data_IF_517313706470
#
_entry.id   IF_517313706470
#
_cell.length_a   1.000
_cell.length_b   1.000
_cell.length_c   1.000
_cell.angle_alpha   90.00
_cell.angle_beta   90.00
_cell.angle_gamma   90.00
#
_symmetry.space_group_name_H-M   'P 1'
#
loop_
_entity.id
_entity.type
_entity.pdbx_description
1 polymer ?
#
# COMPACT_ATOMS: atom_id res chain seq x y z
N UNK A 1 22.29 -9.44 -18.93
CA UNK A 1 22.16 -8.85 -18.11
C UNK A 1 20.87 -9.27 -17.16
N UNK A 2 20.72 -9.96 -15.83
CA UNK A 2 19.64 -10.32 -15.29
C UNK A 2 18.77 -9.28 -15.05
N UNK A 3 17.70 -9.52 -14.77
CA UNK A 3 16.76 -7.98 -13.92
C UNK A 3 17.42 -8.53 -12.75
N UNK A 4 16.80 -7.30 -11.73
CA UNK A 4 17.52 -7.12 -10.18
C UNK A 4 16.34 -7.83 -9.36
N UNK A 5 17.03 -8.65 -8.62
CA UNK A 5 15.67 -9.07 -6.81
C UNK A 5 15.88 -7.83 -6.11
N UNK A 6 14.79 -7.92 -5.47
CA UNK A 6 14.37 -7.08 -4.82
C UNK A 6 15.42 -7.02 -3.23
N UNK A 7 16.26 -7.77 -3.10
CA UNK A 7 17.10 -7.92 -2.02
C UNK A 7 18.40 -7.35 -2.13
N UNK A 8 18.80 -6.72 -3.93
CA UNK A 8 19.44 -6.16 -4.44
C UNK A 8 19.29 -4.58 -4.37
N UNK A 9 18.00 -4.51 -4.70
CA UNK A 9 17.52 -3.20 -4.58
C UNK A 9 16.80 -2.35 -2.95
N UNK A 10 16.86 -3.26 -2.17
CA UNK A 10 16.14 -3.15 -0.68
C UNK A 10 16.65 -3.85 0.56
N UNK A 11 18.03 -3.90 0.26
CA UNK A 11 18.81 -4.67 1.23
C UNK A 11 18.49 -4.84 2.59
N UNK A 12 17.53 -3.81 3.04
CA UNK A 12 17.28 -2.85 4.81
C UNK A 12 15.72 -3.00 4.33
N UNK A 13 15.12 -4.02 3.79
CA UNK A 13 13.32 -3.96 3.54
C UNK A 13 13.00 -4.33 5.11
N UNK A 14 13.66 -5.82 5.90
CA UNK A 14 13.32 -6.14 6.92
C UNK A 14 13.47 -5.71 7.93
N UNK A 15 14.19 -4.72 7.87
CA UNK A 15 14.54 -3.61 9.49
C UNK A 15 13.52 -2.55 9.27
N UNK A 16 12.50 -2.62 8.46
CA UNK A 16 11.47 -1.29 8.42
C UNK A 16 10.84 -1.66 9.45
N UNK A 17 9.50 -0.73 9.72
CA UNK A 17 8.20 -1.11 10.84
C UNK A 17 6.88 -1.57 9.98
N UNK A 18 6.49 -2.48 10.13
CA UNK A 18 4.97 -2.85 10.28
C UNK A 18 5.30 -3.84 9.04
N UNK A 19 3.88 -3.98 8.29
CA UNK A 19 4.03 -5.51 7.07
C UNK A 19 4.93 -4.76 5.61
N UNK A 20 5.53 -6.13 5.73
CA UNK A 20 5.88 -5.73 3.70
C UNK A 20 5.56 -6.73 3.07
N UNK A 21 5.52 -6.61 1.60
CA UNK A 21 5.17 -7.70 1.08
C UNK A 21 6.65 -9.08 0.82
N UNK A 22 6.33 -10.19 0.88
CA UNK A 22 7.06 -11.02 0.79
C UNK A 22 7.38 -11.12 -1.05
N UNK A 23 8.92 -11.06 -1.05
CA UNK A 23 9.39 -11.33 -2.74
C UNK A 23 9.52 -12.35 -2.90
N UNK A 24 8.70 -12.46 -4.44
CA UNK A 24 9.71 -14.72 -4.58
C UNK A 24 10.69 -14.36 -5.70
N UNK A 25 11.73 -15.17 -5.21
CA UNK A 25 12.52 -15.63 -5.86
C UNK A 25 12.36 -15.05 -7.46
N UNK A 26 13.79 -14.40 -8.27
CA UNK A 26 14.06 -13.43 -9.49
C UNK A 26 13.70 -12.09 -9.48
N UNK A 27 13.26 -11.88 -10.83
CA UNK A 27 12.82 -10.36 -11.11
C UNK A 27 11.90 -10.12 -9.94
N UNK A 28 12.08 -8.51 -9.65
CA UNK A 28 11.47 -7.75 -8.41
C UNK A 28 10.20 -7.88 -8.86
N UNK A 29 9.68 -6.83 -9.80
CA UNK A 29 8.29 -7.39 -10.42
C UNK A 29 7.41 -9.31 -10.30
N UNK A 30 7.97 -9.70 -9.66
CA UNK A 30 7.08 -11.24 -9.82
C UNK A 30 6.48 -11.26 -8.43
N UNK A 31 7.04 -9.91 -7.85
CA UNK A 31 5.88 -10.06 -6.38
C UNK A 31 4.17 -9.33 -6.97
N UNK A 32 4.29 -9.02 -7.94
CA UNK A 32 2.93 -8.32 -8.53
C UNK A 32 2.02 -9.19 -8.75
N UNK A 33 1.66 -10.34 -9.56
CA UNK A 33 1.14 -11.63 -9.52
C UNK A 33 0.71 -11.80 -7.95
N UNK A 34 1.93 -12.10 -7.37
CA UNK A 34 1.23 -12.52 -5.79
C UNK A 34 0.51 -11.86 -4.83
N UNK A 35 0.29 -10.43 -5.46
CA UNK A 35 -0.05 -9.16 -4.37
C UNK A 35 -1.95 -9.63 -4.03
N UNK A 36 -2.66 -10.15 -4.70
CA UNK A 36 -3.78 -10.33 -3.95
C UNK A 36 -3.73 -11.31 -3.03
N UNK A 37 -2.84 -13.12 -3.40
CA UNK A 37 -3.16 -13.54 -2.61
C UNK A 37 -2.20 -13.09 -1.01
N UNK A 38 -1.19 -12.59 -1.05
CA UNK A 38 -0.34 -11.94 0.28
C UNK A 38 -1.40 -11.26 0.52
N UNK A 39 -1.82 -10.17 0.05
CA UNK A 39 -2.71 -9.44 1.01
C UNK A 39 -4.42 -10.58 1.16
N UNK A 40 -4.99 -10.82 0.29
CA UNK A 40 -6.24 -11.39 1.18
C UNK A 40 -5.86 -12.36 2.14
N UNK A 41 -4.75 -13.37 2.83
CA UNK A 41 -4.65 -13.97 3.32
C UNK A 41 -4.01 -13.31 4.45
N UNK A 42 -3.14 -11.58 4.20
CA UNK A 42 -3.28 -10.76 5.92
C UNK A 42 -4.04 -9.76 5.92
N UNK A 43 -4.91 -9.99 5.09
CA UNK A 43 -6.33 -9.39 5.87
C UNK A 43 -7.31 -9.90 6.19
N UNK A 44 -7.38 -11.16 5.80
CA UNK A 44 -8.72 -11.72 6.39
C UNK A 44 -9.18 -11.97 7.59
N UNK A 45 -8.44 -11.32 8.83
CA UNK A 45 -8.99 -11.28 10.10
C UNK A 45 -9.61 -10.04 10.51
N UNK A 46 -8.94 -8.86 9.31
CA UNK A 46 -9.47 -7.11 9.78
C UNK A 46 -10.37 -7.21 9.74
N UNK A 47 -11.31 -6.08 10.80
CA UNK A 47 -12.32 -5.48 11.41
C UNK A 47 -12.62 -4.18 10.64
N UNK A 48 -13.83 -3.60 10.23
CA UNK A 48 -13.73 -2.54 10.07
C UNK A 48 -13.48 -1.14 10.90
N UNK A 49 -12.77 -0.64 10.00
CA UNK A 49 -12.36 0.61 10.98
C UNK A 49 -12.91 2.07 10.42
N UNK A 50 -13.41 3.08 11.20
CA UNK A 50 -13.89 4.23 10.60
C UNK A 50 -12.94 5.30 10.41
N UNK A 51 -12.62 5.95 9.67
CA UNK A 51 -11.82 7.46 10.14
C UNK A 51 -12.64 9.09 9.65
N UNK A 52 -13.00 9.97 10.39
CA UNK A 52 -13.42 11.10 9.86
C UNK A 52 -13.26 11.70 8.65
N UNK A 53 -14.44 11.59 8.19
CA UNK A 53 -14.08 12.56 6.42
C UNK A 53 -13.40 11.58 5.47
N UNK A 54 -13.16 10.47 5.66
CA UNK A 54 -12.25 9.15 4.90
C UNK A 54 -13.99 8.00 4.38
N UNK A 55 -14.06 8.23 3.15
CA UNK A 55 -14.59 7.30 2.40
C UNK A 55 -14.29 5.88 2.19
N UNK A 56 -14.57 4.95 3.05
CA UNK A 56 -14.43 3.44 2.68
C UNK A 56 -15.23 2.22 2.27
N UNK A 57 -15.08 1.42 1.10
CA UNK A 57 -15.85 0.89 0.26
C UNK A 57 -14.93 -0.62 0.85
N UNK A 58 -15.44 -1.01 1.78
CA UNK A 58 -15.02 -2.75 1.93
C UNK A 58 -15.49 -3.33 1.36
N UNK A 59 -16.87 -3.61 0.34
CA UNK A 59 -17.29 -4.40 -0.30
C UNK A 59 -17.12 -5.28 -1.19
N UNK A 60 -15.27 -4.80 -1.77
CA UNK A 60 -14.58 -5.98 -2.27
C UNK A 60 -13.19 -6.78 -1.62
N UNK A 61 -13.24 -6.20 0.11
CA UNK A 61 -12.46 -6.67 0.69
C UNK A 61 -12.10 -5.97 1.65
N UNK A 62 -11.34 -6.17 2.78
CA UNK A 62 -11.22 -5.33 3.99
C UNK A 62 -10.04 -4.30 3.44
N UNK A 63 -10.12 -3.01 4.64
CA UNK A 63 -9.51 -2.14 4.49
C UNK A 63 -8.65 -2.26 5.91
N UNK A 64 -7.55 -2.26 6.07
CA UNK A 64 -6.48 -2.14 7.01
C UNK A 64 -5.66 -0.57 7.31
N UNK A 65 -5.75 0.08 8.36
CA UNK A 65 -5.01 1.37 8.68
C UNK A 65 -4.87 1.49 9.75
N UNK A 66 -3.57 1.28 9.87
CA UNK A 66 -2.70 1.41 11.51
C UNK A 66 -2.97 2.96 12.20
N UNK A 67 -3.40 2.48 13.41
CA UNK A 67 -3.92 3.81 14.12
C UNK A 67 -2.56 4.61 14.20
N UNK A 68 -1.61 4.57 13.90
CA UNK A 68 -1.03 5.46 13.68
C UNK A 68 -0.66 6.16 12.59
N UNK A 69 -1.32 5.95 11.22
CA UNK A 69 -1.61 6.54 10.08
C UNK A 69 -2.04 7.70 10.10
N UNK A 70 -1.65 8.80 9.16
CA UNK A 70 -2.42 10.05 8.96
C UNK A 70 -2.87 10.24 7.70
N UNK A 71 -4.67 9.95 8.21
CA UNK A 71 -5.71 9.55 6.50
C UNK A 71 -5.85 11.63 6.39
N UNK A 72 -5.90 11.90 5.40
CA UNK A 72 -6.45 13.25 5.42
C UNK A 72 -8.10 13.24 4.87
N UNK A 73 -8.92 14.49 5.41
CA UNK A 73 -10.10 14.21 4.95
C UNK A 73 -10.33 14.15 3.09
N UNK A 74 -11.59 13.69 2.89
CA UNK A 74 -11.36 13.40 1.65
C UNK A 74 -10.68 12.63 0.70
N UNK A 75 -10.21 11.58 1.53
CA UNK A 75 -9.89 10.46 0.41
C UNK A 75 -10.49 9.60 0.74
N UNK A 76 -10.61 8.86 -0.59
CA UNK A 76 -11.71 7.42 -0.74
C UNK A 76 -10.81 6.57 -0.58
N UNK A 77 -11.27 5.04 0.11
CA UNK A 77 -10.36 4.05 -0.17
C UNK A 77 -11.50 2.65 -0.51
N UNK A 78 -10.68 1.87 -1.08
CA UNK A 78 -11.85 0.42 -1.60
C UNK A 78 -10.60 -0.10 -1.56
N UNK A 79 -10.99 -1.24 -0.40
CA UNK A 79 -10.29 -2.64 -0.43
C UNK A 79 -10.56 -3.52 -1.19
N UNK A 80 -9.61 -4.98 -1.57
CA UNK A 80 -8.70 -4.68 -0.25
C UNK A 80 -7.71 -3.80 0.07
N UNK A 81 -6.62 -2.96 0.72
CA UNK A 81 -6.09 -2.27 1.32
C UNK A 81 -5.01 -2.27 2.37
N UNK A 82 -3.91 -2.39 2.08
CA UNK A 82 -3.19 -1.65 3.64
C UNK A 82 -2.68 -0.28 3.48
N UNK A 83 -2.70 0.19 4.86
CA UNK A 83 -2.54 1.37 5.09
C UNK A 83 -1.18 1.24 6.50
N UNK A 84 0.30 1.28 6.67
CA UNK A 84 0.90 0.94 7.25
C UNK A 84 1.35 1.71 8.45
N UNK A 85 1.99 1.85 9.68
CA UNK A 85 2.55 2.96 10.33
C UNK A 85 3.60 3.84 10.10
N UNK A 86 2.38 4.72 10.55
CA UNK A 86 2.97 6.55 9.95
C UNK A 86 3.33 7.11 8.50
N UNK A 87 2.51 5.85 7.99
CA UNK A 87 2.30 6.06 6.73
C UNK A 87 0.96 7.19 6.62
N UNK A 88 1.44 8.31 5.39
CA UNK A 88 -0.09 9.36 5.06
C UNK A 88 -0.82 9.56 3.72
N UNK A 89 -1.80 9.56 3.98
CA UNK A 89 -2.73 9.69 2.28
C UNK A 89 -3.14 11.17 2.98
N UNK A 90 -2.95 11.75 1.54
CA UNK A 90 -2.68 13.23 1.83
C UNK A 90 -4.67 13.40 1.00
N UNK A 91 -4.55 14.37 1.15
CA UNK A 91 -6.47 15.24 0.64
C UNK A 91 -6.73 14.43 -0.74
N UNK A 92 -7.97 14.03 -0.96
CA UNK A 92 -8.26 13.77 -2.56
C UNK A 92 -7.76 12.76 -3.24
N UNK A 93 -6.98 11.66 -1.83
CA UNK A 93 -6.47 10.57 -2.52
C UNK A 93 -7.24 9.58 -3.37
N UNK A 94 -6.76 8.87 -3.84
CA UNK A 94 -7.99 7.50 -4.44
C UNK A 94 -7.05 6.43 -4.25
N UNK A 95 -7.72 5.31 -3.17
CA UNK A 95 -6.76 4.61 -2.98
C UNK A 95 -7.35 3.00 -3.56
N UNK A 96 -7.26 2.73 -4.11
CA UNK A 96 -8.19 1.27 -4.71
C UNK A 96 -7.29 0.02 -4.36
N UNK A 97 -8.00 -0.98 -4.94
CA UNK A 97 -7.97 -2.72 -4.74
C UNK A 97 -6.43 -2.91 -4.66
N UNK A 98 -5.85 -3.71 -3.63
CA UNK A 98 -4.87 -4.37 -3.79
C UNK A 98 -3.61 -3.02 -3.69
N UNK A 99 -3.74 -2.44 -2.82
CA UNK A 99 -3.18 -1.21 -2.55
C UNK A 99 -1.90 -1.48 -0.99
N UNK A 100 -1.04 -1.69 -1.45
CA UNK A 100 -0.14 -2.02 -0.28
C UNK A 100 0.49 -0.89 0.22
N UNK A 101 0.30 0.09 1.15
CA UNK A 101 1.07 1.39 1.47
C UNK A 101 1.87 0.88 2.86
N UNK A 102 3.54 0.74 2.89
CA UNK A 102 3.77 0.34 3.94
C UNK A 102 4.39 1.33 4.67
N UNK A 103 4.63 1.13 5.83
CA UNK A 103 4.89 1.92 6.65
C UNK A 103 5.86 3.05 6.36
N UNK A 104 5.49 4.56 6.85
CA UNK A 104 6.13 5.89 6.68
C UNK A 104 5.91 5.79 4.98
N UNK A 105 5.25 5.38 4.34
CA UNK A 105 4.71 5.64 2.74
C UNK A 105 3.94 6.62 2.49
N UNK A 106 4.02 7.73 1.49
CA UNK A 106 3.10 8.74 0.79
C UNK A 106 2.26 8.59 0.17
N UNK A 107 0.96 8.63 -0.06
CA UNK A 107 0.10 8.90 -1.04
C UNK A 107 -0.45 10.53 -0.80
N UNK A 108 -0.02 11.00 -1.74
CA UNK A 108 0.21 12.81 -2.06
C UNK A 108 -1.43 12.59 -2.49
N UNK A 109 -1.44 14.70 -2.57
CA UNK A 109 -2.99 15.17 -2.93
C UNK A 109 -3.16 14.67 -3.86
N UNK A 110 -4.67 14.21 -4.47
CA UNK A 110 -5.11 13.60 -5.65
C UNK A 110 -4.68 12.79 -6.37
N UNK A 111 -3.77 11.67 -5.55
CA UNK A 111 -2.66 10.79 -5.83
C UNK A 111 -4.44 9.16 -6.19
N UNK A 112 -4.16 8.74 -7.14
CA UNK A 112 -4.03 7.34 -7.16
C UNK A 112 -3.49 5.86 -6.67
N UNK A 113 -3.56 5.22 -6.48
CA UNK A 113 -3.03 3.86 -6.18
C UNK A 113 -4.06 2.50 -6.79
N UNK A 114 -3.09 1.74 -7.21
CA UNK A 114 -4.06 0.53 -8.06
C UNK A 114 -3.08 -0.60 -7.71
N UNK A 115 -3.22 -1.56 -7.07
CA UNK A 115 -2.30 -2.97 -7.36
C UNK A 115 -0.85 -2.71 -7.36
N UNK A 116 -0.70 -2.25 -5.99
CA UNK A 116 0.68 -1.53 -6.36
C UNK A 116 1.25 -1.59 -5.35
N UNK A 117 2.50 -1.44 -4.61
CA UNK A 117 3.34 -1.37 -3.72
C UNK A 117 4.11 -0.10 -3.16
N UNK A 118 3.38 0.36 -2.60
CA UNK A 118 4.77 1.68 -1.80
C UNK A 118 5.08 1.10 -0.78
N UNK A 119 6.51 0.80 -0.89
CA UNK A 119 7.50 0.40 -0.05
C UNK A 119 7.88 1.32 1.10
N UNK A 120 8.35 0.69 2.21
CA UNK A 120 9.10 1.92 3.57
C UNK A 120 9.55 3.44 3.17
N UNK A 121 9.13 4.40 3.41
CA UNK A 121 9.66 6.07 3.06
C UNK A 121 9.10 6.49 1.53
N UNK A 122 8.77 5.81 0.73
CA UNK A 122 7.98 5.85 -0.67
C UNK A 122 7.02 6.75 -0.43
N UNK A 123 7.33 7.65 -1.88
CA UNK A 123 6.38 8.50 -2.12
C UNK A 123 6.03 9.12 -3.46
N UNK A 124 4.73 9.04 -3.77
CA UNK A 124 3.77 9.81 -4.48
C UNK A 124 3.09 11.34 -4.22
N UNK A 125 4.08 12.11 -4.72
CA UNK A 125 3.68 13.62 -3.65
C UNK A 125 2.74 14.03 -3.69
N UNK A 126 2.18 14.22 -5.70
CA UNK A 126 1.22 15.46 -6.13
C UNK A 126 0.57 14.63 -7.14
N UNK A 127 -0.59 14.38 -7.74
CA UNK A 127 -0.82 14.23 -8.89
C UNK A 127 -0.71 12.70 -9.49
N UNK A 128 -0.28 12.12 -8.89
CA UNK A 128 0.31 10.45 -9.45
C UNK A 128 -1.08 10.11 -9.71
N UNK A 129 -0.21 8.69 -10.64
CA UNK A 129 -0.68 7.68 -11.26
C UNK A 129 -0.19 6.48 -10.68
N UNK A 130 -0.40 4.90 -10.08
CA UNK A 130 0.83 4.10 -9.32
C UNK A 130 -0.29 2.87 -9.59
N UNK A 131 0.13 2.27 -10.50
CA UNK A 131 -0.83 1.39 -11.32
C UNK A 131 0.15 -0.20 -11.55
N UNK A 132 0.11 -1.03 -10.52
CA UNK A 132 0.76 -1.97 -11.33
C UNK A 132 1.85 -2.36 -11.19
N UNK A 133 3.00 -1.18 -10.03
CA UNK A 133 3.96 -0.84 -9.69
C UNK A 133 4.44 -1.11 -8.28
N UNK A 134 5.56 -0.26 -7.89
CA UNK A 134 6.39 -0.93 -6.51
C UNK A 134 6.94 0.17 -6.63
N UNK A 135 7.23 1.19 -5.81
CA UNK A 135 7.89 2.40 -5.32
C UNK A 135 8.97 2.16 -4.26
#
# INVERSE_FOLDING_TARGET
>A
MSAPEAEELWPSLDESIGRQPCFPNGPVWSVLPTLKGQMTDMLADVGEKRRDGVSIDSSKGPVYIHESATIEPSVHIIGPAYIGPCAVVRHGAYIREFSWICGGALVGHASETKHSILLPGSKAPHFNYVGDSIL
#
